data_IF_626228598500
#
_entry.id   IF_626228598500
#
_cell.length_a   1.000
_cell.length_b   1.000
_cell.length_c   1.000
_cell.angle_alpha   90.00
_cell.angle_beta   90.00
_cell.angle_gamma   90.00
#
_symmetry.space_group_name_H-M   'P 1'
#
loop_
_entity.id
_entity.type
_entity.pdbx_description
1 polymer ?
#
# COMPACT_ATOMS: atom_id res chain seq x y z
N UNK A 1 -17.08 12.73 -6.42
CA UNK A 1 -16.44 11.46 -6.74
C UNK A 1 -15.17 10.62 -8.08
N UNK A 2 -13.74 10.74 -7.33
CA UNK A 2 -13.34 10.39 -7.97
C UNK A 2 -12.37 9.06 -7.74
N UNK A 3 -12.37 8.64 -9.13
CA UNK A 3 -11.57 7.39 -9.39
C UNK A 3 -10.34 7.52 -9.60
N UNK A 4 -9.33 7.19 -8.37
CA UNK A 4 -7.87 7.02 -8.57
C UNK A 4 -7.60 5.58 -8.87
N UNK A 5 -6.17 6.08 -9.85
CA UNK A 5 -5.78 5.09 -10.12
C UNK A 5 -5.72 3.56 -8.52
N UNK A 6 -6.01 4.03 -7.90
CA UNK A 6 -5.53 2.81 -6.96
C UNK A 6 -6.80 2.47 -6.33
N UNK A 7 -8.15 3.36 -6.94
CA UNK A 7 -9.51 2.71 -7.14
C UNK A 7 -10.03 1.74 -8.18
N UNK A 8 -9.08 2.30 -9.32
CA UNK A 8 -9.30 1.54 -10.10
C UNK A 8 -8.55 0.30 -9.88
N UNK A 9 -7.71 -0.08 -9.67
CA UNK A 9 -7.07 -1.76 -9.38
C UNK A 9 -7.86 -2.06 -8.13
N UNK A 10 -8.18 -1.67 -7.35
CA UNK A 10 -9.18 -2.09 -5.81
C UNK A 10 -10.38 -3.02 -7.12
N UNK A 11 -10.75 -2.12 -7.88
CA UNK A 11 -12.27 -2.50 -8.39
C UNK A 11 -12.05 -3.49 -9.57
N UNK A 12 -10.54 -3.98 -9.54
CA UNK A 12 -10.40 -4.87 -10.89
C UNK A 12 -10.01 -4.13 -11.92
N UNK A 13 -10.68 -3.01 -12.21
CA UNK A 13 -10.42 -1.92 -13.97
C UNK A 13 -8.90 -2.03 -14.46
N UNK A 14 -8.14 -2.14 -13.64
CA UNK A 14 -6.80 -2.01 -13.72
C UNK A 14 -6.10 -3.06 -13.84
N UNK A 15 -5.11 -3.55 -14.08
CA UNK A 15 -4.32 -5.09 -13.49
C UNK A 15 -3.22 -4.46 -12.69
N UNK A 16 -3.03 -5.58 -11.93
CA UNK A 16 -1.84 -5.28 -11.24
C UNK A 16 -1.56 -6.84 -10.14
N UNK A 17 -0.12 -6.67 -9.90
CA UNK A 17 0.59 -8.29 -9.40
C UNK A 17 -0.30 -7.49 -7.64
N UNK A 18 -1.26 -8.44 -7.52
CA UNK A 18 -1.69 -8.41 -6.02
C UNK A 18 -0.66 -9.54 -5.33
N UNK A 19 -0.09 -9.28 -4.12
CA UNK A 19 0.61 -9.57 -2.59
C UNK A 19 -0.45 -9.90 -1.95
N UNK A 20 -1.42 -9.66 -1.64
CA UNK A 20 -2.45 -9.60 -0.29
C UNK A 20 -3.02 -9.00 -0.94
N UNK A 21 -4.79 -9.37 -0.35
CA UNK A 21 -6.41 -8.81 -0.30
C UNK A 21 -6.51 -9.36 0.14
N UNK A 22 -7.86 -8.48 0.89
CA UNK A 22 -8.81 -9.20 1.99
C UNK A 22 -10.03 -7.80 2.21
N UNK A 23 -10.79 -7.76 2.91
CA UNK A 23 -11.99 -6.97 3.03
C UNK A 23 -11.46 -5.26 3.34
N UNK A 24 -10.52 -5.20 4.22
CA UNK A 24 -9.73 -3.74 3.94
C UNK A 24 -8.78 -3.15 3.04
N UNK A 25 -7.66 -4.49 2.89
CA UNK A 25 -6.81 -3.58 1.93
C UNK A 25 -6.33 -4.55 0.70
N UNK A 26 -5.50 -3.98 0.06
CA UNK A 26 -5.10 -4.26 -1.02
C UNK A 26 -3.67 -3.97 -1.12
N UNK A 27 -2.94 -5.10 -1.36
CA UNK A 27 -1.13 -5.25 -1.76
C UNK A 27 -1.28 -5.47 -2.91
N UNK A 28 0.13 -4.33 -3.69
CA UNK A 28 0.12 -4.86 -4.91
C UNK A 28 1.51 -4.57 -5.27
N UNK A 29 2.42 -5.04 -6.10
CA UNK A 29 3.84 -4.76 -6.75
C UNK A 29 3.49 -3.20 -6.88
N UNK A 30 4.29 -1.91 -6.95
CA UNK A 30 4.58 -0.98 -7.35
C UNK A 30 5.33 -1.26 -8.59
N UNK A 31 5.07 -0.73 -9.85
CA UNK A 31 5.40 -0.60 -11.21
C UNK A 31 6.54 0.25 -10.95
N UNK A 32 6.64 0.96 -10.56
CA UNK A 32 8.24 1.89 -10.46
C UNK A 32 9.02 1.63 -9.53
N UNK A 33 9.45 0.06 -9.21
CA UNK A 33 9.94 -0.69 -8.09
C UNK A 33 11.34 0.00 -7.62
N UNK A 34 11.49 0.63 -6.76
CA UNK A 34 12.61 1.37 -5.97
C UNK A 34 13.60 0.00 -6.01
N UNK A 35 13.26 -1.18 -5.55
CA UNK A 35 13.85 -2.19 -4.67
C UNK A 35 13.02 -3.08 -5.18
N UNK A 36 13.22 -4.53 -5.85
CA UNK A 36 12.71 -5.58 -6.12
C UNK A 36 11.86 -6.36 -4.54
N UNK A 37 10.26 -6.48 -5.21
CA UNK A 37 9.35 -6.58 -4.46
C UNK A 37 8.59 -4.93 -3.68
N UNK A 38 9.34 -4.19 -4.06
CA UNK A 38 8.58 -3.24 -3.40
C UNK A 38 7.20 -2.68 -3.75
N UNK A 39 6.33 -2.82 -2.45
CA UNK A 39 4.89 -3.12 -2.43
C UNK A 39 4.45 -2.28 -2.21
N UNK A 40 2.87 -1.98 -2.67
CA UNK A 40 2.54 -0.68 -1.50
C UNK A 40 0.86 -1.39 -1.27
N UNK A 41 0.76 -1.14 0.10
CA UNK A 41 -0.46 -1.36 0.93
C UNK A 41 -1.27 -0.25 0.31
N UNK A 42 -2.79 -0.02 0.20
CA UNK A 42 -3.55 0.89 0.32
C UNK A 42 -5.31 0.51 1.19
N UNK A 43 -5.65 1.26 1.50
CA UNK A 43 -6.95 0.64 2.28
C UNK A 43 -7.93 0.39 1.20
N UNK A 44 -9.01 0.08 1.16
CA UNK A 44 -9.92 -0.18 0.02
C UNK A 44 -10.96 0.61 0.16
N UNK A 45 -10.90 1.50 1.25
CA UNK A 45 -11.78 2.88 1.88
C UNK A 45 -10.81 3.52 0.93
N UNK A 46 -11.47 4.85 0.25
CA UNK A 46 -10.84 5.52 -0.01
C UNK A 46 -10.34 7.00 1.11
N UNK A 47 -9.03 7.22 1.68
CA UNK A 47 -9.07 8.38 2.42
C UNK A 47 -7.46 8.91 1.66
N UNK A 48 -7.80 10.46 1.95
CA UNK A 48 -6.13 10.69 1.02
C UNK A 48 -5.16 9.90 1.52
N UNK A 49 -4.71 10.79 2.76
CA UNK A 49 -3.65 10.06 3.74
C UNK A 49 -3.78 10.06 5.41
N UNK A 50 -2.69 9.92 5.75
CA UNK A 50 -2.64 9.36 7.13
C UNK A 50 -3.68 10.51 8.11
N UNK A 51 -4.01 11.43 7.73
CA UNK A 51 -4.77 12.56 8.81
C UNK A 51 -5.98 12.56 8.49
N UNK A 52 -6.74 11.71 7.49
CA UNK A 52 -7.95 11.09 7.28
C UNK A 52 -8.78 9.86 7.58
N UNK A 53 -7.34 9.30 8.53
CA UNK A 53 -7.54 8.04 9.17
C UNK A 53 -8.29 8.25 10.38
N UNK A 54 -9.57 7.51 10.72
CA UNK A 54 -9.87 7.34 11.93
C UNK A 54 -9.20 6.39 13.14
N UNK A 55 -9.24 5.88 14.11
CA UNK A 55 -8.53 5.08 14.90
C UNK A 55 -9.22 3.66 14.63
N UNK A 56 -10.52 3.17 13.74
CA UNK A 56 -10.62 2.62 13.52
C UNK A 56 -10.13 1.50 12.01
N UNK A 57 -10.24 2.71 11.40
CA UNK A 57 -9.51 2.23 10.04
C UNK A 57 -7.61 1.76 10.28
N UNK A 58 -6.98 2.92 11.01
CA UNK A 58 -5.76 2.65 11.49
C UNK A 58 -5.19 1.40 11.79
N UNK A 59 -6.48 0.92 13.08
CA UNK A 59 -6.01 -0.44 13.47
C UNK A 59 -6.21 -1.18 12.40
N UNK A 60 -7.19 -1.65 11.81
CA UNK A 60 -7.53 -2.45 10.50
C UNK A 60 -6.20 -2.38 9.78
N UNK A 61 -5.88 -1.48 9.04
CA UNK A 61 -4.76 -1.28 8.05
C UNK A 61 -3.56 -1.03 8.58
N UNK A 62 -3.26 -1.65 9.75
CA UNK A 62 -2.04 -1.38 10.12
C UNK A 62 -1.68 -2.59 10.77
N UNK A 63 -2.34 -3.12 11.26
CA UNK A 63 -2.85 -4.44 11.65
C UNK A 63 -1.89 -5.38 11.16
N UNK A 64 -2.32 -5.19 9.64
CA UNK A 64 -2.02 -6.10 8.17
C UNK A 64 -0.62 -6.06 7.86
N UNK A 65 -0.02 -4.69 7.90
CA UNK A 65 1.30 -4.50 7.69
C UNK A 65 2.28 -5.59 8.14
N UNK A 66 2.17 -6.14 8.85
CA UNK A 66 3.82 -7.13 9.40
C UNK A 66 3.32 -8.72 8.28
N UNK A 67 1.63 -8.73 8.39
CA UNK A 67 1.39 -9.83 7.69
C UNK A 67 2.12 -9.76 6.22
N UNK A 68 1.62 -8.89 5.21
CA UNK A 68 2.27 -8.31 4.15
C UNK A 68 3.63 -7.89 4.16
N UNK A 69 3.85 -7.88 4.87
CA UNK A 69 5.91 -7.57 5.58
C UNK A 69 6.52 -9.06 5.08
N UNK A 70 5.98 -9.72 6.11
CA UNK A 70 6.62 -11.35 6.02
C UNK A 70 6.44 -12.15 4.50
N UNK A 71 5.09 -11.89 3.66
CA UNK A 71 5.48 -12.38 2.92
C UNK A 71 5.87 -11.79 2.21
N UNK A 72 6.86 -10.58 1.85
CA UNK A 72 7.41 -10.09 0.79
C UNK A 72 8.69 -10.54 1.49
N UNK A 73 9.13 -10.43 2.56
CA UNK A 73 10.14 -11.27 2.83
C UNK A 73 10.83 -12.65 2.34
N UNK A 74 9.68 -13.31 2.42
CA UNK A 74 9.51 -15.07 2.45
C UNK A 74 9.57 -14.94 0.69
N UNK A 75 9.31 -13.88 -0.22
CA UNK A 75 9.42 -14.13 -1.54
C UNK A 75 10.70 -14.07 -2.34
N UNK A 76 11.83 -13.62 -1.71
CA UNK A 76 12.72 -13.26 -1.97
C UNK A 76 14.13 -13.74 -0.56
N UNK A 77 14.63 -14.69 -0.80
CA UNK A 77 16.17 -14.59 0.43
C UNK A 77 16.92 -13.44 0.44
N UNK A 78 17.08 -12.86 -0.59
CA UNK A 78 18.37 -11.93 -0.85
C UNK A 78 17.75 -10.64 0.36
N UNK A 79 16.16 -10.74 0.48
CA UNK A 79 15.61 -9.70 1.18
C UNK A 79 15.98 -9.48 3.12
N UNK A 80 17.10 -8.46 2.92
CA UNK A 80 17.64 -8.10 4.79
C UNK A 80 16.60 -7.09 5.44
N UNK A 81 16.22 -6.67 4.82
CA UNK A 81 15.41 -5.48 5.68
C UNK A 81 14.65 -4.30 4.85
N UNK A 82 13.43 -3.99 5.40
CA UNK A 82 12.70 -3.35 4.30
C UNK A 82 12.10 -1.97 5.55
N UNK A 83 12.04 -1.43 4.65
CA UNK A 83 11.25 0.11 5.20
C UNK A 83 9.96 0.19 4.64
N UNK A 84 9.38 1.14 5.69
CA UNK A 84 8.28 1.34 5.77
C UNK A 84 7.93 2.98 5.35
N UNK A 85 7.14 3.34 4.32
CA UNK A 85 7.51 5.14 4.03
C UNK A 85 6.02 5.20 3.50
N UNK A 86 5.50 6.23 3.97
CA UNK A 86 4.17 6.78 3.63
C UNK A 86 4.31 8.21 3.50
N UNK A 87 4.13 8.76 1.95
CA UNK A 87 3.83 10.70 2.12
C UNK A 87 2.85 10.57 2.02
N UNK A 88 2.12 11.70 3.06
CA UNK A 88 1.02 12.09 3.56
C UNK A 88 1.08 13.95 3.22
N UNK A 89 0.62 14.15 1.90
CA UNK A 89 0.58 15.90 1.29
C UNK A 89 1.21 15.73 0.54
N UNK A 90 1.28 17.12 -0.06
CA UNK A 90 1.94 16.76 -1.53
C UNK A 90 3.54 17.82 -1.17
N UNK A 91 2.79 18.38 0.30
CA UNK A 91 4.87 18.89 0.03
C UNK A 91 5.70 17.65 0.45
N UNK A 92 4.87 16.30 1.08
CA UNK A 92 5.86 15.77 1.59
C UNK A 92 5.45 14.54 0.53
N UNK A 93 5.63 14.67 -0.63
CA UNK A 93 5.79 14.15 -1.79
C UNK A 93 4.83 12.94 -2.17
N UNK A 94 3.21 13.57 -2.16
CA UNK A 94 2.20 12.33 -1.86
C UNK A 94 1.89 12.67 -3.74
N UNK A 95 2.14 11.80 -4.32
CA UNK A 95 1.80 11.82 -5.89
C UNK A 95 -0.02 11.63 -6.12
N UNK A 96 -0.60 10.31 -5.23
CA UNK A 96 -1.74 9.82 -5.17
C UNK A 96 -2.27 10.05 -4.21
N UNK A 97 -3.66 10.77 -4.23
CA UNK A 97 -4.28 11.34 -3.19
C UNK A 97 -5.17 9.81 -2.68
N UNK A 98 -4.95 8.85 -2.69
CA UNK A 98 -5.55 7.84 -2.02
C UNK A 98 -4.28 7.01 -1.29
N UNK A 99 -4.41 6.98 0.37
CA UNK A 99 -3.13 6.60 0.96
C UNK A 99 -2.82 5.23 1.12
N UNK A 100 -1.47 5.42 0.86
CA UNK A 100 -0.51 4.00 0.78
C UNK A 100 0.57 3.67 0.90
N UNK A 101 0.90 2.87 1.72
CA UNK A 101 1.88 2.33 2.92
C UNK A 101 3.11 1.40 1.93
N UNK A 102 4.48 1.93 1.23
CA UNK A 102 5.53 1.56 0.94
C UNK A 102 6.02 0.99 1.40
N UNK A 103 6.52 -0.79 0.89
CA UNK A 103 6.89 -1.57 1.66
C UNK A 103 8.33 -1.66 0.83
N UNK A 104 9.40 -1.26 0.76
CA UNK A 104 10.32 -1.22 0.00
C UNK A 104 11.60 -2.19 0.41
N UNK A 105 11.91 -3.52 0.13
CA UNK A 105 12.74 -4.20 1.01
C UNK A 105 14.31 -3.89 0.72
#
# INVERSE_FOLDING_TARGET
MTDCIFDKIINKEIPAHIVYEDDVVLAFLDISQVTPGHTLVVPKKHVANIFEYDADLASAVFARIPKIARAVQASNPDIKGLNILSNNGELAYQSVFHSHIHLIP
#
